data_IF_678927269735
#
_entry.id   IF_678927269735
#
_cell.length_a   1.000
_cell.length_b   1.000
_cell.length_c   1.000
_cell.angle_alpha   90.00
_cell.angle_beta   90.00
_cell.angle_gamma   90.00
#
_symmetry.space_group_name_H-M   'P 1'
#
loop_
_entity.id
_entity.type
_entity.pdbx_description
1 polymer ?
#
# COMPACT_ATOMS: atom_id res chain seq x y z
N UNK A 1 64.62 36.07 34.77
CA UNK A 1 63.23 34.89 34.98
C UNK A 1 62.26 35.36 33.74
N UNK A 2 61.99 34.25 33.36
CA UNK A 2 61.25 34.55 31.41
C UNK A 2 60.38 35.03 31.74
N UNK A 3 60.06 35.76 30.42
CA UNK A 3 58.91 36.70 29.77
C UNK A 3 58.37 35.62 28.94
N UNK A 4 56.99 35.80 29.54
CA UNK A 4 55.88 34.75 28.86
C UNK A 4 55.16 35.78 27.90
N UNK A 5 55.41 35.62 26.31
CA UNK A 5 54.68 36.40 25.92
C UNK A 5 53.43 36.11 25.60
N UNK A 6 52.46 36.04 26.07
CA UNK A 6 51.12 35.23 25.40
C UNK A 6 50.83 35.61 23.84
N UNK A 7 51.09 35.15 23.01
CA UNK A 7 50.95 34.90 21.93
C UNK A 7 49.67 35.04 21.54
N UNK A 8 49.09 35.63 21.52
CA UNK A 8 47.51 36.33 20.96
C UNK A 8 47.09 36.10 19.46
N UNK A 9 47.13 34.25 19.02
CA UNK A 9 46.52 33.95 17.88
C UNK A 9 45.35 34.63 17.62
N UNK A 10 45.13 35.53 16.97
CA UNK A 10 44.39 35.82 16.15
C UNK A 10 43.66 34.81 15.07
N UNK A 11 42.98 34.58 15.53
CA UNK A 11 41.80 33.13 14.20
C UNK A 11 41.36 33.99 13.01
N UNK A 12 41.87 33.79 12.39
CA UNK A 12 41.33 34.50 11.32
C UNK A 12 40.18 33.37 10.80
N UNK A 13 39.22 33.91 11.07
CA UNK A 13 37.85 33.52 10.41
C UNK A 13 38.04 32.92 8.72
N UNK A 14 38.39 31.52 8.81
CA UNK A 14 38.22 31.20 7.30
C UNK A 14 37.40 31.73 6.60
N UNK A 15 37.37 31.60 5.29
CA UNK A 15 36.89 32.44 4.58
C UNK A 15 35.25 31.04 4.08
N UNK A 16 35.83 29.89 4.40
CA UNK A 16 35.06 28.94 4.78
C UNK A 16 33.81 28.72 5.45
N UNK A 17 34.33 29.72 6.76
CA UNK A 17 32.99 29.34 7.81
C UNK A 17 32.17 30.87 7.77
N UNK A 18 32.49 31.90 6.59
CA UNK A 18 31.86 32.70 6.51
C UNK A 18 30.64 32.34 5.46
N UNK A 19 31.19 31.91 4.27
CA UNK A 19 30.48 31.40 3.41
C UNK A 19 29.39 30.38 3.80
N UNK A 20 29.93 29.12 4.71
CA UNK A 20 28.50 28.53 5.60
C UNK A 20 27.68 29.55 5.96
N UNK A 21 28.01 30.23 7.03
CA UNK A 21 27.21 30.92 7.49
C UNK A 21 26.43 31.91 7.18
N UNK A 22 26.58 32.64 5.72
CA UNK A 22 26.05 32.88 4.96
C UNK A 22 24.92 32.44 4.04
N UNK A 23 25.48 30.87 3.45
CA UNK A 23 24.52 30.34 3.04
C UNK A 23 23.37 29.43 3.76
N UNK A 24 23.76 29.35 4.79
CA UNK A 24 22.80 28.69 6.03
C UNK A 24 21.77 29.82 6.35
N UNK A 25 22.21 31.12 6.57
CA UNK A 25 20.93 32.47 6.48
C UNK A 25 20.22 32.66 5.36
N UNK A 26 21.33 32.23 4.15
CA UNK A 26 19.92 32.31 2.83
C UNK A 26 18.83 31.27 3.02
N UNK A 27 19.48 30.04 3.23
CA UNK A 27 18.42 29.17 3.48
C UNK A 27 17.64 29.15 4.35
N UNK A 28 17.78 30.17 5.26
CA UNK A 28 16.62 30.36 5.77
C UNK A 28 15.55 31.32 5.93
N UNK A 29 16.19 32.33 5.22
CA UNK A 29 15.52 33.54 4.71
C UNK A 29 14.48 32.58 3.71
N UNK A 30 14.86 32.01 2.85
CA UNK A 30 14.41 31.21 1.63
C UNK A 30 13.28 30.47 2.44
N UNK A 31 13.40 29.00 3.34
CA UNK A 31 12.18 28.66 4.05
C UNK A 31 11.75 29.53 4.97
N UNK A 32 11.82 30.75 5.55
CA UNK A 32 10.63 31.46 6.22
C UNK A 32 9.63 33.10 5.25
N UNK A 33 10.39 32.86 3.71
CA UNK A 33 9.68 32.99 2.63
C UNK A 33 8.46 31.84 2.20
N UNK A 34 9.33 30.75 2.34
CA UNK A 34 8.16 29.72 1.28
C UNK A 34 7.54 29.13 2.22
N UNK A 35 7.60 29.26 4.03
CA UNK A 35 6.33 28.55 4.61
C UNK A 35 5.01 29.00 4.47
N UNK A 36 4.85 30.11 5.20
CA UNK A 36 3.45 30.67 4.51
C UNK A 36 2.90 30.21 3.21
N UNK A 37 3.78 30.27 2.15
CA UNK A 37 3.19 29.93 1.10
C UNK A 37 2.70 27.96 0.67
N UNK A 38 3.31 27.83 1.39
CA UNK A 38 2.90 26.46 1.99
C UNK A 38 1.98 26.15 2.58
N UNK A 39 1.53 26.78 3.75
CA UNK A 39 1.05 26.21 4.70
C UNK A 39 -0.81 27.13 3.98
N UNK A 40 -0.86 27.76 3.03
CA UNK A 40 -2.37 27.62 2.70
C UNK A 40 -2.52 26.46 1.34
N UNK A 41 -1.23 26.39 0.47
CA UNK A 41 -2.02 25.22 -0.70
C UNK A 41 -1.47 23.89 0.03
N UNK A 42 -0.69 23.51 0.74
CA UNK A 42 -0.63 22.06 1.43
C UNK A 42 -1.68 21.40 1.53
N UNK A 43 -3.21 22.33 3.13
CA UNK A 43 -3.97 21.69 3.54
C UNK A 43 -4.75 21.42 2.23
N UNK A 44 -5.30 22.40 1.22
CA UNK A 44 -6.28 21.84 0.02
C UNK A 44 -6.05 21.03 -0.87
N UNK A 45 -4.61 20.78 -0.91
CA UNK A 45 -3.87 19.37 -1.68
C UNK A 45 -3.97 18.48 -0.53
N UNK A 46 -3.89 17.62 0.39
CA UNK A 46 -3.74 17.00 1.49
C UNK A 46 -5.34 16.55 1.45
N UNK A 47 -6.58 17.40 1.74
CA UNK A 47 -8.16 17.34 2.16
C UNK A 47 -8.45 16.75 0.38
N UNK A 48 -7.84 17.10 -0.31
CA UNK A 48 -8.78 16.39 -1.75
C UNK A 48 -7.85 15.31 -2.28
N UNK A 49 -6.63 14.97 -1.91
CA UNK A 49 -5.67 13.61 -2.40
C UNK A 49 -6.38 12.30 -0.90
N UNK A 50 -6.96 13.04 0.31
CA UNK A 50 -7.22 12.11 1.45
C UNK A 50 -8.70 11.66 0.86
N UNK A 51 -9.33 12.40 0.18
CA UNK A 51 -10.91 12.60 -0.04
C UNK A 51 -10.48 11.27 -1.09
N UNK A 52 -9.92 11.55 -2.42
CA UNK A 52 -10.12 11.35 -3.65
C UNK A 52 -9.23 9.07 -3.31
N UNK A 53 -8.32 9.35 -2.23
CA UNK A 53 -7.66 7.94 -1.61
C UNK A 53 -8.57 7.28 -1.20
N UNK A 54 -9.55 7.72 -0.23
CA UNK A 54 -10.63 7.29 0.31
C UNK A 54 -12.10 6.90 -0.08
N UNK A 55 -12.31 7.38 -0.96
CA UNK A 55 -12.93 7.01 -1.90
C UNK A 55 -12.39 5.91 -2.98
N UNK A 56 -10.97 6.05 -4.01
CA UNK A 56 -10.87 4.88 -4.90
C UNK A 56 -10.53 3.69 -3.82
N UNK A 57 -10.19 3.34 -2.83
CA UNK A 57 -10.11 2.07 -1.98
C UNK A 57 -11.82 1.88 -1.86
N UNK A 58 -12.92 2.67 -1.35
CA UNK A 58 -13.41 2.04 -0.84
C UNK A 58 -14.28 1.50 -2.55
N UNK A 59 -14.29 2.17 -3.32
CA UNK A 59 -14.31 1.79 -4.65
C UNK A 59 -14.08 0.21 -4.84
N UNK A 60 -12.74 0.09 -5.00
CA UNK A 60 -11.69 -1.13 -5.39
C UNK A 60 -12.62 -2.31 -4.18
N UNK A 61 -12.78 -2.09 -2.66
CA UNK A 61 -13.30 -2.79 -2.11
C UNK A 61 -14.61 -3.12 -2.71
N UNK A 62 -15.90 -2.63 -2.87
CA UNK A 62 -16.76 -2.83 -3.07
C UNK A 62 -16.76 -3.59 -4.82
N UNK A 63 -15.78 -3.53 -5.67
CA UNK A 63 -15.41 -4.09 -7.23
C UNK A 63 -14.91 -5.77 -6.68
N UNK A 64 -14.04 -5.76 -5.14
CA UNK A 64 -13.25 -7.01 -5.34
C UNK A 64 -14.42 -8.22 -4.70
N UNK A 65 -15.47 -7.06 -3.88
CA UNK A 65 -16.75 -7.95 -3.13
C UNK A 65 -17.66 -8.54 -4.32
N UNK A 66 -18.08 -7.76 -4.84
CA UNK A 66 -18.67 -8.05 -6.11
C UNK A 66 -18.43 -9.01 -7.19
N UNK A 67 -17.00 -8.99 -7.54
CA UNK A 67 -16.60 -9.86 -8.48
C UNK A 67 -16.69 -11.44 -7.60
N UNK A 68 -16.30 -11.42 -6.13
CA UNK A 68 -16.59 -12.56 -5.37
C UNK A 68 -18.05 -13.26 -5.59
N UNK A 69 -18.77 -12.64 -5.03
CA UNK A 69 -20.16 -12.64 -4.82
C UNK A 69 -20.98 -13.20 -6.77
N UNK A 70 -20.45 -12.52 -7.55
CA UNK A 70 -20.55 -12.52 -9.07
C UNK A 70 -20.03 -13.83 -9.49
N UNK A 71 -18.86 -14.62 -9.11
CA UNK A 71 -18.43 -15.72 -9.63
C UNK A 71 -18.70 -16.70 -8.88
N UNK A 72 -19.36 -16.57 -7.60
CA UNK A 72 -19.52 -18.28 -7.11
C UNK A 72 -21.22 -17.98 -7.41
N UNK A 73 -22.05 -16.84 -7.49
CA UNK A 73 -23.12 -17.43 -7.76
C UNK A 73 -23.42 -17.95 -9.57
N UNK A 74 -21.90 -17.43 -10.33
CA UNK A 74 -22.39 -18.12 -11.65
C UNK A 74 -21.83 -19.48 -11.54
N UNK A 75 -20.70 -19.79 -10.72
CA UNK A 75 -19.95 -21.15 -11.03
C UNK A 75 -21.19 -21.78 -9.69
N UNK A 76 -21.50 -21.78 -9.19
CA UNK A 76 -23.01 -22.54 -8.49
C UNK A 76 -24.41 -23.11 -9.25
N UNK A 77 -24.44 -21.99 -10.32
CA UNK A 77 -25.37 -21.99 -11.43
C UNK A 77 -25.16 -22.84 -12.39
N UNK A 78 -23.95 -22.44 -12.83
CA UNK A 78 -23.33 -23.76 -13.59
C UNK A 78 -22.94 -25.24 -13.19
N UNK A 79 -22.63 -25.37 -12.13
CA UNK A 79 -22.10 -26.80 -11.12
C UNK A 79 -23.19 -27.35 -10.84
N UNK A 80 -24.95 -26.69 -10.76
CA UNK A 80 -25.98 -27.31 -10.83
C UNK A 80 -26.37 -27.56 -11.72
N UNK A 81 -26.05 -27.12 -13.30
CA UNK A 81 -26.86 -27.15 -14.66
C UNK A 81 -25.41 -28.62 -15.16
N UNK A 82 -24.10 -28.52 -14.87
CA UNK A 82 -23.25 -29.88 -15.24
C UNK A 82 -24.20 -30.70 -14.26
N UNK A 83 -23.91 -30.86 -12.97
CA UNK A 83 -24.38 -32.01 -12.67
C UNK A 83 -26.00 -32.49 -12.75
N UNK A 84 -26.93 -31.92 -13.04
CA UNK A 84 -28.05 -32.10 -14.10
C UNK A 84 -28.34 -32.28 -15.22
N UNK A 85 -26.90 -32.61 -15.76
CA UNK A 85 -26.82 -32.90 -17.24
C UNK A 85 -25.81 -34.51 -17.33
N UNK A 86 -25.11 -34.49 -16.46
CA UNK A 86 -24.21 -35.53 -16.40
C UNK A 86 -23.61 -35.56 -15.02
N UNK A 87 -24.08 -36.21 -14.32
CA UNK A 87 -23.48 -36.89 -12.71
C UNK A 87 -22.13 -37.82 -12.47
N UNK A 88 -21.84 -37.83 -14.00
CA UNK A 88 -20.36 -38.56 -13.25
C UNK A 88 -19.23 -37.37 -13.94
N UNK A 89 -19.40 -36.40 -14.39
CA UNK A 89 -18.43 -35.16 -15.26
C UNK A 89 -17.94 -34.27 -13.65
N UNK A 90 -16.99 -34.49 -12.54
CA UNK A 90 -17.07 -33.48 -11.27
C UNK A 90 -16.37 -32.40 -11.91
N UNK A 91 -15.43 -32.02 -12.63
CA UNK A 91 -14.37 -31.45 -12.45
C UNK A 91 -14.73 -30.02 -13.02
N UNK A 92 -15.62 -29.52 -13.86
CA UNK A 92 -15.37 -28.29 -15.27
C UNK A 92 -15.57 -27.26 -14.43
N UNK A 93 -15.79 -27.33 -13.16
CA UNK A 93 -16.68 -25.70 -12.68
C UNK A 93 -15.12 -25.09 -11.63
N UNK A 94 -14.43 -26.09 -11.39
CA UNK A 94 -13.49 -25.35 -10.36
C UNK A 94 -12.38 -24.31 -10.75
N UNK A 95 -12.08 -24.78 -12.31
CA UNK A 95 -11.25 -23.64 -13.05
C UNK A 95 -11.76 -22.56 -12.83
N UNK A 96 -12.88 -22.06 -13.31
CA UNK A 96 -13.85 -21.60 -13.10
C UNK A 96 -13.55 -20.51 -11.83
N UNK A 97 -14.17 -21.07 -10.78
CA UNK A 97 -14.36 -20.55 -9.79
C UNK A 97 -12.48 -20.03 -8.91
N UNK A 98 -11.68 -21.05 -9.44
CA UNK A 98 -10.35 -20.22 -9.15
C UNK A 98 -9.98 -19.50 -9.85
N UNK A 99 -10.65 -18.75 -11.29
CA UNK A 99 -10.11 -17.28 -11.87
C UNK A 99 -10.83 -16.12 -11.11
N UNK A 100 -11.85 -16.25 -10.66
CA UNK A 100 -12.72 -15.07 -9.96
C UNK A 100 -12.06 -15.19 -8.81
N UNK A 101 -11.98 -16.19 -8.26
CA UNK A 101 -11.61 -15.53 -6.75
C UNK A 101 -9.96 -15.43 -6.65
N UNK A 102 -8.95 -15.34 -7.26
CA UNK A 102 -7.81 -14.57 -7.89
C UNK A 102 -7.87 -13.23 -8.46
N UNK A 103 -8.86 -12.83 -9.31
CA UNK A 103 -9.11 -11.81 -9.39
C UNK A 103 -9.33 -10.63 -8.95
N UNK A 104 -10.75 -10.96 -7.58
CA UNK A 104 -11.22 -10.75 -6.65
C UNK A 104 -9.91 -10.40 -5.83
N UNK A 105 -8.93 -11.22 -5.28
CA UNK A 105 -8.25 -11.03 -4.27
C UNK A 105 -7.05 -9.87 -4.68
N UNK A 106 -6.83 -9.95 -5.87
CA UNK A 106 -5.76 -9.26 -6.47
C UNK A 106 -6.50 -7.45 -6.30
N UNK A 107 -8.08 -7.24 -6.22
CA UNK A 107 -8.75 -5.83 -6.01
C UNK A 107 -8.19 -5.80 -4.53
N UNK A 108 -8.55 -6.86 -3.84
CA UNK A 108 -8.54 -6.20 -2.49
C UNK A 108 -6.92 -6.23 -1.96
N UNK A 109 -5.97 -7.29 -2.22
CA UNK A 109 -4.65 -6.26 -2.50
C UNK A 109 -4.32 -5.41 -2.60
N UNK A 110 -4.97 -4.65 -3.77
CA UNK A 110 -4.69 -3.36 -4.14
C UNK A 110 -5.57 -2.22 -3.61
N UNK A 111 -7.08 -2.74 -3.17
CA UNK A 111 -7.15 -1.37 -2.02
C UNK A 111 -6.86 -1.53 -0.88
N UNK A 112 -5.65 -2.86 -0.63
CA UNK A 112 -5.21 -2.49 0.86
C UNK A 112 -3.91 -1.95 0.73
N UNK A 113 -3.56 -1.79 -0.44
CA UNK A 113 -2.01 -1.16 -1.07
C UNK A 113 -2.53 0.70 -0.78
N UNK A 114 -3.73 0.54 -1.19
CA UNK A 114 -4.34 2.24 -1.20
C UNK A 114 -4.39 2.65 0.13
N UNK A 115 -5.42 1.89 1.34
CA UNK A 115 -5.55 2.31 2.11
C UNK A 115 -4.18 2.61 3.33
N UNK A 116 -3.14 1.54 3.43
CA UNK A 116 -1.38 2.32 3.47
C UNK A 116 -1.31 3.42 3.92
N UNK A 117 -1.88 3.97 2.54
CA UNK A 117 -1.23 5.59 2.21
C UNK A 117 -1.93 6.39 2.57
N UNK A 118 -3.08 6.43 3.24
CA UNK A 118 -4.09 6.83 3.64
C UNK A 118 -3.63 6.87 5.22
N UNK A 119 -3.40 5.62 5.36
CA UNK A 119 -3.39 5.66 7.02
C UNK A 119 -2.15 5.74 7.52
N UNK A 120 -1.82 6.93 7.66
CA UNK A 120 -0.20 7.54 8.21
C UNK A 120 0.18 7.26 9.93
N UNK A 121 -0.86 6.85 10.25
CA UNK A 121 -0.57 6.26 12.48
C UNK A 121 0.28 4.80 12.25
N UNK A 122 1.18 4.96 12.89
CA UNK A 122 1.81 3.59 13.49
C UNK A 122 1.05 2.75 13.71
N UNK A 123 -0.30 2.89 14.40
CA UNK A 123 -0.27 1.94 15.10
C UNK A 123 -1.74 1.03 13.84
N UNK A 124 -2.88 1.99 13.49
CA UNK A 124 -3.21 1.78 12.41
C UNK A 124 -2.85 1.03 11.20
N UNK A 125 -1.40 1.33 11.20
CA UNK A 125 -0.54 0.96 9.90
C UNK A 125 -0.22 -0.84 10.09
N UNK A 126 0.26 -0.66 11.37
CA UNK A 126 0.50 -2.59 12.00
C UNK A 126 -0.83 -3.52 11.98
N UNK A 127 -1.99 -2.91 12.53
CA UNK A 127 -3.32 -3.65 12.38
C UNK A 127 -4.00 -4.09 10.83
N UNK A 128 -3.15 -2.91 9.92
CA UNK A 128 -3.41 -3.10 8.21
C UNK A 128 -2.76 -4.03 7.94
N UNK A 129 -1.41 -4.40 7.95
CA UNK A 129 -0.53 -4.99 7.58
C UNK A 129 -0.65 -6.84 8.12
N UNK A 130 -1.15 -6.67 9.28
CA UNK A 130 -1.43 -8.11 9.78
C UNK A 130 -2.99 -8.49 8.89
N UNK A 131 -4.07 -7.46 8.94
CA UNK A 131 -5.13 -8.13 8.14
C UNK A 131 -4.93 -8.25 6.93
N UNK A 132 -3.77 -7.89 6.15
CA UNK A 132 -3.31 -8.33 4.47
C UNK A 132 -2.65 -9.05 4.45
N UNK A 133 -1.88 -9.47 5.80
CA UNK A 133 -0.94 -10.31 5.41
C UNK A 133 -1.57 -12.03 5.67
N UNK A 134 -2.69 -11.81 7.13
CA UNK A 134 -3.71 -13.22 7.46
C UNK A 134 -4.57 -13.38 5.97
N UNK A 135 -5.14 -12.48 5.35
CA UNK A 135 -5.72 -12.25 3.51
C UNK A 135 -5.02 -13.12 2.28
N UNK A 136 -3.68 -12.48 2.57
CA UNK A 136 -2.86 -13.17 1.95
C UNK A 136 -2.44 -14.91 1.90
N UNK A 137 -1.90 -14.92 3.27
CA UNK A 137 -2.24 -16.54 4.01
C UNK A 137 -2.96 -17.51 3.61
N UNK A 138 -4.69 -17.02 3.48
CA UNK A 138 -6.02 -17.72 3.47
C UNK A 138 -5.83 -18.06 1.70
N UNK A 139 -6.12 -17.10 0.98
CA UNK A 139 -5.69 -16.86 -0.33
C UNK A 139 -4.65 -17.89 -0.45
N UNK A 140 -3.23 -18.17 -0.33
CA UNK A 140 -2.65 -18.51 -0.86
C UNK A 140 -2.81 -20.39 -0.18
N UNK A 141 -3.31 -20.23 1.12
CA UNK A 141 -3.86 -21.34 1.31
C UNK A 141 -4.52 -22.11 0.17
N UNK A 142 -5.82 -21.42 0.53
CA UNK A 142 -6.43 -22.15 -1.26
C UNK A 142 -6.52 -22.02 -2.25
N UNK A 143 -5.09 -21.50 -2.46
CA UNK A 143 -4.41 -21.63 -4.27
C UNK A 143 -3.77 -22.74 -4.01
N UNK A 144 -2.77 -23.39 -2.68
CA UNK A 144 -1.89 -24.23 -2.53
C UNK A 144 -2.95 -25.88 -2.43
N UNK A 145 -4.06 -25.84 -1.74
CA UNK A 145 -5.22 -26.68 -1.84
C UNK A 145 -5.31 -27.30 -2.96
N UNK A 146 -5.89 -26.16 -3.36
CA UNK A 146 -6.29 -26.44 -4.77
C UNK A 146 -5.32 -27.08 -5.92
N UNK A 147 -3.95 -26.35 -6.14
CA UNK A 147 -3.31 -27.14 -6.70
C UNK A 147 -2.87 -28.15 -6.71
N UNK A 148 -2.88 -29.13 -4.99
CA UNK A 148 -2.54 -30.38 -4.45
C UNK A 148 -3.34 -31.26 -5.07
N UNK A 149 -4.66 -30.60 -4.23
CA UNK A 149 -5.71 -31.78 -5.37
C UNK A 149 -6.18 -31.95 -6.70
N UNK A 150 -5.46 -30.73 -7.07
CA UNK A 150 -5.77 -30.89 -8.35
C UNK A 150 -4.65 -31.69 -9.11
N UNK A 151 -3.72 -32.69 -8.64
CA UNK A 151 -2.98 -33.46 -8.65
C UNK A 151 -3.22 -35.03 -8.64
N UNK A 152 -4.13 -34.86 -7.62
CA UNK A 152 -4.70 -36.31 -7.21
C UNK A 152 -5.89 -37.05 -7.76
N UNK A 153 -6.15 -36.38 -9.40
CA UNK A 153 -7.00 -36.93 -10.31
C UNK A 153 -6.32 -37.46 -11.44
N UNK A 154 -4.62 -37.07 -11.29
CA UNK A 154 -4.08 -37.63 -12.92
C UNK A 154 -3.54 -38.93 -12.29
N UNK A 155 -3.39 -39.61 -10.94
CA UNK A 155 -2.77 -40.76 -11.21
C UNK A 155 -4.10 -41.51 -10.51
#
# INVERSE_FOLDING_TARGET
MAECSVETKKEGFSALTALILTLVVALAVIAAVLTPISEEFLPGIEAIVDTLLNITTNMIYLIGGGVIIFGAVLVTIRFVQCKLKDPYKPTCVTRFLSGYLTLSLEFFIGAEIIRTVVVRTYEEFSLLILVIFSRGLFSLILYLERRWHGTAETE
#
